data_IF_290931824711
#
_entry.id   IF_290931824711
#
_cell.length_a   1.000
_cell.length_b   1.000
_cell.length_c   1.000
_cell.angle_alpha   90.00
_cell.angle_beta   90.00
_cell.angle_gamma   90.00
#
_symmetry.space_group_name_H-M   'P 1'
#
loop_
_entity.id
_entity.type
_entity.pdbx_description
1 polymer ?
#
# COMPACT_ATOMS: atom_id res chain seq x y z
N UNK A 1 -1.09 -19.02 -9.65
CA UNK A 1 -1.19 -20.50 -9.92
C UNK A 1 -1.56 -20.02 -11.40
N UNK A 2 -2.29 -21.30 -11.86
CA UNK A 2 -3.56 -21.62 -12.58
C UNK A 2 -4.70 -22.65 -12.48
N UNK A 3 -5.71 -22.03 -12.08
CA UNK A 3 -7.04 -22.72 -11.87
C UNK A 3 -7.46 -23.87 -12.65
N UNK A 4 -7.32 -24.92 -12.59
CA UNK A 4 -8.33 -26.06 -13.48
C UNK A 4 -10.16 -25.79 -13.42
N UNK A 5 -10.35 -25.65 -12.14
CA UNK A 5 -11.70 -25.22 -12.29
C UNK A 5 -12.37 -24.01 -12.66
N UNK A 6 -11.26 -22.75 -12.66
CA UNK A 6 -12.09 -21.59 -13.71
C UNK A 6 -10.57 -20.74 -14.12
N UNK A 7 -10.75 -20.91 -15.30
CA UNK A 7 -9.56 -20.59 -16.69
C UNK A 7 -9.38 -19.20 -15.88
N UNK A 8 -10.23 -18.50 -16.11
CA UNK A 8 -10.53 -16.83 -15.78
C UNK A 8 -9.94 -16.19 -14.58
N UNK A 9 -10.07 -16.99 -13.48
CA UNK A 9 -9.27 -16.75 -12.33
C UNK A 9 -7.78 -18.05 -12.24
N UNK A 10 -6.98 -17.35 -12.03
CA UNK A 10 -5.58 -18.22 -12.13
C UNK A 10 -5.63 -18.46 -10.57
N UNK A 11 -6.26 -18.60 -9.86
CA UNK A 11 -6.38 -18.87 -8.18
C UNK A 11 -5.37 -17.64 -7.56
N UNK A 12 -4.95 -18.49 -6.32
CA UNK A 12 -4.54 -17.87 -5.37
C UNK A 12 -3.08 -17.36 -5.89
N UNK A 13 -2.30 -16.18 -5.55
CA UNK A 13 -1.14 -15.85 -6.00
C UNK A 13 -0.20 -16.60 -5.66
N UNK A 14 1.23 -17.00 -6.25
CA UNK A 14 2.31 -18.25 -6.02
C UNK A 14 2.79 -16.92 -4.66
N UNK A 15 3.33 -17.59 -3.91
CA UNK A 15 3.80 -17.13 -2.45
C UNK A 15 5.90 -17.36 -2.22
N UNK A 16 6.45 -16.94 -2.16
CA UNK A 16 8.28 -17.08 -2.03
C UNK A 16 8.56 -16.66 -0.77
N UNK A 17 8.68 -17.49 0.17
CA UNK A 17 9.77 -16.83 1.40
C UNK A 17 10.87 -17.26 1.19
N UNK A 18 11.92 -16.21 0.88
CA UNK A 18 13.49 -16.20 0.90
C UNK A 18 13.55 -16.00 2.82
N UNK A 19 14.34 -17.04 2.81
CA UNK A 19 15.06 -16.94 4.82
C UNK A 19 16.21 -16.15 4.85
N UNK A 20 16.99 -15.96 3.82
CA UNK A 20 18.29 -15.83 3.53
C UNK A 20 18.14 -14.18 3.76
N UNK A 21 17.24 -13.67 2.07
CA UNK A 21 17.24 -12.72 2.16
C UNK A 21 16.23 -11.72 2.87
N UNK A 22 15.16 -12.98 3.80
CA UNK A 22 14.43 -12.31 4.16
C UNK A 22 13.38 -11.77 3.76
N UNK A 23 12.72 -12.24 3.08
CA UNK A 23 11.86 -11.89 1.67
C UNK A 23 10.97 -12.42 1.53
N UNK A 24 9.74 -11.71 0.89
CA UNK A 24 8.58 -12.19 0.81
C UNK A 24 8.01 -11.67 -0.55
N UNK A 25 7.95 -12.87 -1.92
CA UNK A 25 7.56 -12.19 -2.99
C UNK A 25 5.80 -12.99 -3.20
N UNK A 26 5.06 -12.36 -3.79
CA UNK A 26 3.69 -12.92 -3.75
C UNK A 26 3.42 -12.13 -5.68
N UNK A 27 3.56 -13.20 -6.19
CA UNK A 27 3.37 -13.19 -7.75
C UNK A 27 2.28 -14.04 -8.60
N UNK A 28 2.04 -13.79 -9.27
CA UNK A 28 0.95 -14.42 -10.38
C UNK A 28 0.72 -14.67 -11.69
N UNK A 29 2.45 -13.86 -11.96
CA UNK A 29 3.18 -14.06 -13.18
C UNK A 29 1.84 -14.05 -13.99
N UNK A 30 1.80 -12.59 -14.26
CA UNK A 30 1.06 -11.77 -15.26
C UNK A 30 -0.73 -12.11 -15.77
N UNK A 31 -1.01 -13.35 -14.49
CA UNK A 31 -2.17 -13.86 -15.02
C UNK A 31 -2.94 -12.98 -14.02
N UNK A 32 -4.31 -12.90 -14.63
CA UNK A 32 -5.53 -12.54 -13.86
C UNK A 32 -6.10 -12.91 -12.43
N UNK A 33 -6.43 -12.69 -11.53
CA UNK A 33 -6.66 -13.27 -10.01
C UNK A 33 -8.01 -12.53 -9.31
N UNK A 34 -9.00 -12.88 -9.07
CA UNK A 34 -10.27 -12.26 -8.09
C UNK A 34 -9.71 -12.81 -6.55
N UNK A 35 -8.56 -13.35 -6.35
CA UNK A 35 -8.19 -14.29 -4.84
C UNK A 35 -7.55 -13.68 -4.55
N UNK A 36 -7.54 -13.02 -3.36
CA UNK A 36 -6.04 -12.42 -2.45
C UNK A 36 -5.49 -13.57 -1.89
N UNK A 37 -4.28 -13.25 -1.71
CA UNK A 37 -3.43 -14.20 -0.90
C UNK A 37 -3.45 -13.88 0.17
N UNK A 38 -3.87 -13.95 1.77
CA UNK A 38 -3.85 -13.61 2.76
C UNK A 38 -2.62 -13.80 3.30
N UNK A 39 -1.96 -12.43 4.07
CA UNK A 39 -0.81 -12.57 5.20
C UNK A 39 -1.20 -12.30 6.35
N UNK A 40 -1.71 -13.49 7.12
CA UNK A 40 -1.97 -13.52 8.68
C UNK A 40 -0.54 -13.11 9.45
N UNK A 41 0.08 -13.28 8.99
CA UNK A 41 1.13 -12.88 10.28
C UNK A 41 2.67 -12.48 9.76
N UNK A 42 3.05 -11.33 10.24
CA UNK A 42 4.41 -10.00 9.61
C UNK A 42 5.30 -10.47 11.17
N UNK A 43 6.57 -11.34 10.79
CA UNK A 43 7.66 -11.35 11.64
C UNK A 43 8.12 -10.28 12.60
N UNK A 44 7.63 -9.80 13.53
CA UNK A 44 8.31 -9.29 14.48
C UNK A 44 10.07 -9.01 15.09
N UNK A 45 10.49 -10.07 14.57
CA UNK A 45 11.72 -10.66 14.62
C UNK A 45 12.31 -12.12 14.50
N UNK A 46 13.24 -12.04 13.50
CA UNK A 46 13.95 -10.89 12.44
C UNK A 46 12.73 -10.21 11.77
N UNK A 47 12.85 -9.08 11.50
CA UNK A 47 11.75 -8.60 10.37
C UNK A 47 12.00 -8.92 9.17
N UNK A 48 11.09 -8.75 7.89
CA UNK A 48 11.33 -9.00 6.44
C UNK A 48 12.09 -7.64 6.20
N UNK A 49 13.08 -7.99 5.55
CA UNK A 49 13.88 -6.74 4.55
C UNK A 49 13.36 -6.45 3.41
N UNK A 50 12.45 -7.10 2.81
CA UNK A 50 11.90 -6.68 1.71
C UNK A 50 10.17 -7.62 1.43
N UNK A 51 9.48 -6.72 1.00
CA UNK A 51 8.32 -7.51 0.26
C UNK A 51 7.95 -7.07 -1.14
N UNK A 52 7.33 -8.13 -2.02
CA UNK A 52 7.20 -7.54 -3.47
C UNK A 52 5.68 -8.22 -3.92
N UNK A 53 4.85 -7.53 -4.25
CA UNK A 53 3.44 -7.98 -4.90
C UNK A 53 3.50 -7.69 -6.08
N UNK A 54 3.51 -8.41 -7.21
CA UNK A 54 4.26 -7.90 -8.43
C UNK A 54 4.02 -8.88 -9.61
N UNK A 55 3.20 -8.48 -10.82
CA UNK A 55 2.95 -9.56 -11.84
C UNK A 55 1.28 -9.84 -11.84
N UNK A 56 0.26 -9.04 -11.65
CA UNK A 56 -0.91 -9.12 -11.18
C UNK A 56 -1.36 -10.24 -9.86
N UNK A 57 -0.50 -10.18 -8.94
CA UNK A 57 -1.16 -10.42 -7.91
C UNK A 57 -1.69 -9.74 -6.98
N UNK A 58 -2.67 -10.48 -5.94
CA UNK A 58 -3.26 -9.54 -5.11
C UNK A 58 -2.82 -10.81 -4.01
N UNK A 59 -2.29 -9.62 -2.37
CA UNK A 59 -2.61 -9.97 -1.11
C UNK A 59 -2.93 -9.04 -0.20
N UNK A 60 -3.70 -10.01 0.60
CA UNK A 60 -4.22 -8.57 1.62
C UNK A 60 -3.79 -8.96 3.39
N UNK A 61 -3.47 -8.24 3.72
CA UNK A 61 -3.63 -8.25 5.80
C UNK A 61 -5.11 -8.23 6.51
N UNK A 62 -5.59 -8.74 6.52
CA UNK A 62 -6.86 -9.14 6.51
C UNK A 62 -7.31 -8.90 8.26
N UNK A 63 -6.40 -8.76 8.94
CA UNK A 63 -6.55 -9.41 10.07
C UNK A 63 -6.91 -7.43 11.17
N UNK A 64 -8.05 -7.38 11.96
CA UNK A 64 -7.75 -5.81 12.73
C UNK A 64 -6.77 -5.40 13.44
N UNK A 65 -6.52 -4.53 13.67
CA UNK A 65 -4.91 -3.83 14.55
C UNK A 65 -3.94 -4.71 14.06
N UNK A 66 -3.65 -5.09 12.64
CA UNK A 66 -2.46 -5.10 12.20
C UNK A 66 -1.49 -4.38 11.84
N UNK A 67 -0.33 -4.56 12.48
CA UNK A 67 0.81 -3.62 11.96
C UNK A 67 1.97 -4.67 11.15
N UNK A 68 2.20 -3.96 9.72
CA UNK A 68 3.32 -4.86 8.97
C UNK A 68 4.63 -3.92 9.14
N UNK A 69 5.46 -4.67 9.41
CA UNK A 69 6.68 -4.09 9.86
C UNK A 69 7.91 -4.75 8.67
N UNK A 70 8.35 -3.81 8.09
CA UNK A 70 9.52 -4.39 7.13
C UNK A 70 10.97 -3.71 7.36
N UNK A 71 11.48 -4.16 7.38
CA UNK A 71 12.90 -3.23 7.30
C UNK A 71 13.52 -2.24 6.32
N UNK A 72 13.27 -2.82 5.32
CA UNK A 72 13.74 -2.25 4.16
C UNK A 72 12.59 -1.96 3.15
N UNK A 73 12.14 -2.08 2.14
CA UNK A 73 11.16 -2.01 0.76
C UNK A 73 9.89 -2.86 1.07
N UNK A 74 9.09 -2.28 0.82
CA UNK A 74 7.27 -2.93 0.17
C UNK A 74 7.54 -2.54 -1.23
N UNK A 75 7.14 -3.08 -2.17
CA UNK A 75 7.33 -2.92 -3.66
C UNK A 75 5.93 -3.54 -4.24
N UNK A 76 4.47 -2.81 -4.68
CA UNK A 76 3.67 -3.19 -5.30
C UNK A 76 3.89 -2.67 -7.13
N UNK A 77 4.17 -3.44 -7.84
CA UNK A 77 4.32 -3.49 -9.13
C UNK A 77 3.77 -4.43 -10.11
N UNK A 78 3.59 -3.70 -11.83
CA UNK A 78 3.02 -5.02 -12.46
C UNK A 78 1.79 -5.26 -12.30
N UNK A 79 0.69 -4.35 -12.04
CA UNK A 79 -0.84 -4.78 -11.35
C UNK A 79 -0.58 -5.54 -10.07
N UNK A 80 0.33 -5.61 -9.35
CA UNK A 80 -0.23 -6.00 -8.13
C UNK A 80 -0.96 -5.32 -7.07
N UNK A 81 -1.29 -5.60 -6.28
CA UNK A 81 -2.56 -5.27 -5.32
C UNK A 81 -2.39 -5.49 -3.86
N UNK A 82 -2.44 -4.71 -2.83
CA UNK A 82 -2.38 -4.99 -1.79
C UNK A 82 -3.49 -4.25 -0.98
N UNK A 83 -3.83 -5.41 -0.29
CA UNK A 83 -4.81 -4.49 0.93
C UNK A 83 -4.95 -4.67 2.28
N UNK A 84 -5.55 -3.64 3.22
CA UNK A 84 -5.49 -3.67 4.34
C UNK A 84 -6.54 -3.58 4.76
N UNK A 85 -7.10 -4.84 5.78
CA UNK A 85 -8.51 -4.99 6.17
C UNK A 85 -9.47 -5.57 4.93
N UNK A 86 -10.80 -5.66 5.03
CA UNK A 86 -11.98 -5.97 4.11
C UNK A 86 -12.62 -5.23 4.11
N UNK A 87 -13.07 -5.27 2.40
CA UNK A 87 -14.22 -4.30 2.06
C UNK A 87 -15.56 -4.63 2.69
N UNK A 88 -16.67 -3.64 3.21
CA UNK A 88 -17.11 -3.63 3.46
C UNK A 88 -17.14 -3.21 5.37
N UNK A 89 -15.61 -4.11 5.92
CA UNK A 89 -15.53 -3.81 7.17
C UNK A 89 -14.27 -2.72 7.67
N UNK A 90 -14.63 -1.30 7.23
CA UNK A 90 -13.75 -0.57 7.54
C UNK A 90 -13.72 -0.11 8.88
N UNK A 91 -13.35 -0.69 10.31
CA UNK A 91 -13.57 -0.46 11.17
C UNK A 91 -12.03 -0.70 12.21
N UNK A 92 -11.32 -0.93 11.44
CA UNK A 92 -10.04 -0.86 11.90
C UNK A 92 -8.77 0.28 11.95
N UNK A 93 -7.87 -0.13 12.70
CA UNK A 93 -6.75 0.91 11.68
C UNK A 93 -5.51 -0.02 11.85
N UNK A 94 -4.66 0.02 10.94
CA UNK A 94 -3.82 -0.66 10.08
C UNK A 94 -2.15 0.04 10.58
N UNK A 95 -0.99 -0.58 10.54
CA UNK A 95 0.19 0.24 10.99
C UNK A 95 0.99 -0.35 9.87
N UNK A 96 1.38 0.84 8.99
CA UNK A 96 2.59 0.22 7.85
C UNK A 96 3.91 1.10 7.81
N UNK A 97 5.31 0.17 8.90
CA UNK A 97 6.36 0.52 8.63
C UNK A 97 7.74 0.20 7.73
N UNK A 98 8.22 1.00 7.12
CA UNK A 98 9.39 0.42 6.13
C UNK A 98 10.13 1.52 6.04
N UNK A 99 11.54 1.37 5.42
CA UNK A 99 12.21 2.36 5.05
C UNK A 99 11.58 3.02 3.58
N UNK A 100 10.97 2.32 2.57
CA UNK A 100 10.72 2.29 1.69
C UNK A 100 9.27 1.99 0.94
N UNK A 101 8.26 3.28 0.33
CA UNK A 101 7.43 2.34 -0.43
C UNK A 101 7.44 2.66 -1.94
N UNK A 102 7.19 1.55 -2.91
CA UNK A 102 7.71 1.88 -4.20
C UNK A 102 6.47 1.05 -4.95
N UNK A 103 5.90 2.08 -6.25
CA UNK A 103 4.44 1.18 -6.56
C UNK A 103 4.68 2.25 -7.74
N UNK A 104 4.93 1.10 -8.95
CA UNK A 104 4.12 1.19 -10.28
C UNK A 104 3.10 -0.03 -11.14
N UNK A 105 2.44 1.17 -11.67
CA UNK A 105 0.85 0.42 -11.70
C UNK A 105 0.49 -0.63 -11.20
N UNK A 106 0.12 -0.08 -10.25
CA UNK A 106 -0.30 -0.66 -9.35
C UNK A 106 -1.43 -0.16 -7.97
N UNK A 107 -2.02 -0.84 -6.88
CA UNK A 107 -2.95 -0.46 -6.10
C UNK A 107 -2.72 -1.36 -4.34
N UNK A 108 -2.52 -0.09 -3.62
CA UNK A 108 -2.68 -0.01 -2.42
C UNK A 108 -3.97 0.45 -1.81
N UNK A 109 -5.11 -0.69 -1.32
CA UNK A 109 -5.91 -0.70 -0.49
C UNK A 109 -5.41 -0.57 1.11
N UNK A 110 -7.00 0.30 1.68
CA UNK A 110 -7.37 0.33 3.02
C UNK A 110 -8.87 -0.02 3.29
N UNK A 111 -8.99 -0.17 4.17
CA UNK A 111 -10.60 -0.71 4.39
C UNK A 111 -10.35 -0.29 5.93
N UNK A 112 -10.83 0.92 6.49
CA UNK A 112 -9.84 1.45 7.59
C UNK A 112 -9.64 2.65 7.42
N UNK A 113 -9.00 3.20 8.87
CA UNK A 113 -7.68 4.32 9.52
C UNK A 113 -6.18 3.23 9.16
N UNK A 114 -5.12 4.18 8.09
CA UNK A 114 -3.87 3.86 7.64
C UNK A 114 -2.63 4.83 9.06
N UNK A 115 -1.84 4.23 9.67
CA UNK A 115 -0.94 4.85 10.05
C UNK A 115 0.53 4.38 9.71
N UNK A 116 1.16 4.94 8.51
CA UNK A 116 1.84 4.90 7.56
C UNK A 116 3.40 5.69 8.50
N UNK A 117 4.48 5.32 8.53
CA UNK A 117 5.54 5.54 8.83
C UNK A 117 6.63 5.40 7.69
N UNK A 118 7.19 5.96 6.75
CA UNK A 118 8.49 5.13 5.59
C UNK A 118 9.09 6.83 5.86
N UNK A 119 10.63 6.41 5.28
CA UNK A 119 11.35 7.25 4.59
C UNK A 119 10.67 7.79 3.25
N UNK A 120 10.37 7.46 2.33
CA UNK A 120 10.20 7.62 1.11
C UNK A 120 9.22 6.58 0.61
N UNK A 121 8.12 7.66 -0.19
CA UNK A 121 6.74 7.01 -0.99
C UNK A 121 7.47 7.27 -2.30
N UNK A 122 7.41 6.35 -3.48
CA UNK A 122 7.69 6.54 -4.88
C UNK A 122 7.01 5.96 -5.50
N UNK A 123 5.74 7.18 -6.16
CA UNK A 123 4.48 6.25 -6.94
C UNK A 123 4.67 7.00 -8.81
N UNK A 124 4.60 5.53 -9.57
CA UNK A 124 4.00 6.12 -10.80
C UNK A 124 3.08 4.94 -11.36
N UNK A 125 2.07 6.15 -11.95
CA UNK A 125 0.60 5.48 -12.74
C UNK A 125 0.07 4.08 -11.66
N UNK A 126 0.37 4.94 -10.08
CA UNK A 126 -0.33 4.01 -9.32
C UNK A 126 -1.42 4.49 -8.00
N UNK A 127 -1.88 4.02 -7.23
CA UNK A 127 -3.43 4.64 -6.82
C UNK A 127 -2.87 3.79 -4.89
N UNK A 128 -3.35 4.53 -4.40
CA UNK A 128 -3.84 4.62 -2.98
C UNK A 128 -4.94 4.53 -2.71
N UNK A 129 -5.52 3.65 -2.11
CA UNK A 129 -6.92 4.01 -2.01
C UNK A 129 -7.41 3.51 -0.61
N UNK A 130 -8.08 4.58 0.36
CA UNK A 130 -8.24 4.70 1.98
C UNK A 130 -9.90 4.80 1.96
N UNK A 131 -10.40 4.03 2.11
CA UNK A 131 -12.18 3.97 2.40
C UNK A 131 -12.07 3.35 4.08
N UNK A 132 -12.47 4.62 4.94
CA UNK A 132 -12.95 5.09 6.12
C UNK A 132 -13.92 4.56 6.78
N UNK A 133 -14.84 3.82 5.90
CA UNK A 133 -16.11 3.42 5.95
C UNK A 133 -17.32 4.34 5.96
N UNK A 134 -16.66 5.70 5.77
CA UNK A 134 -18.01 6.71 5.80
C UNK A 134 -18.85 6.59 7.68
N UNK A 135 -18.22 6.37 8.10
CA UNK A 135 -18.95 6.51 9.89
C UNK A 135 -17.90 7.12 10.26
N UNK A 136 -18.11 8.37 11.29
CA UNK A 136 -17.32 9.40 12.30
C UNK A 136 -16.79 8.75 13.12
N UNK A 137 -16.38 8.06 13.51
CA UNK A 137 -15.88 6.87 14.48
C UNK A 137 -14.31 6.29 13.93
N UNK A 138 -14.33 6.38 12.79
CA UNK A 138 -13.27 6.19 11.66
C UNK A 138 -11.65 7.03 12.00
N UNK A 139 -10.63 6.58 12.28
CA UNK A 139 -9.91 7.13 13.15
C UNK A 139 -9.12 8.45 11.74
N UNK A 140 -8.63 9.35 11.57
CA UNK A 140 -7.72 9.95 11.08
C UNK A 140 -6.60 9.21 10.19
N UNK A 141 -6.41 8.71 9.11
CA UNK A 141 -5.57 8.08 8.37
C UNK A 141 -4.29 9.10 8.29
N UNK A 142 -2.56 8.49 8.54
CA UNK A 142 -1.63 9.30 8.71
C UNK A 142 -0.64 8.40 7.56
N UNK A 143 0.08 9.28 6.92
CA UNK A 143 1.08 9.30 6.09
C UNK A 143 2.00 9.74 6.17
N UNK A 144 3.15 9.40 7.06
CA UNK A 144 3.99 10.16 7.21
C UNK A 144 5.30 9.32 6.25
N UNK A 145 6.34 10.48 5.80
CA UNK A 145 6.94 10.49 4.77
C UNK A 145 8.52 11.21 5.31
N UNK A 146 9.67 10.71 5.87
CA UNK A 146 10.65 11.53 6.61
C UNK A 146 11.05 12.07 5.66
N UNK A 147 11.65 12.01 4.47
CA UNK A 147 12.27 11.95 3.35
C UNK A 147 11.93 12.38 1.98
N UNK A 148 10.57 11.96 1.15
CA UNK A 148 10.55 11.82 -0.15
C UNK A 148 8.93 11.52 -0.43
N UNK A 149 7.95 12.05 -0.60
CA UNK A 149 6.99 11.75 -1.55
C UNK A 149 6.93 12.09 -3.19
N UNK A 150 6.78 11.34 -3.67
CA UNK A 150 6.93 11.84 -5.11
C UNK A 150 5.84 10.97 -5.81
N UNK A 151 5.04 11.50 -6.65
CA UNK A 151 3.94 10.81 -7.70
C UNK A 151 4.12 11.02 -8.94
N UNK A 152 4.38 10.38 -10.08
CA UNK A 152 4.08 10.37 -10.90
C UNK A 152 3.10 10.24 -11.81
N UNK A 153 2.96 10.25 -13.46
CA UNK A 153 1.86 9.57 -14.18
C UNK A 153 0.56 9.23 -13.61
N UNK A 154 -0.09 9.85 -13.42
CA UNK A 154 -1.65 10.23 -12.94
C UNK A 154 -1.98 9.28 -11.99
N UNK A 155 -0.81 9.76 -10.99
CA UNK A 155 -0.30 8.45 -9.61
C UNK A 155 -1.58 9.09 -8.48
N UNK A 156 -2.33 8.78 -7.81
CA UNK A 156 -3.63 9.26 -6.86
C UNK A 156 -3.14 8.53 -5.12
N UNK A 157 -3.63 9.26 -4.59
CA UNK A 157 -3.51 9.14 -2.94
C UNK A 157 -4.92 9.76 -2.85
N UNK A 158 -5.64 8.74 -2.26
CA UNK A 158 -7.46 9.00 -2.24
C UNK A 158 -7.78 8.68 -0.78
N UNK A 159 -8.30 9.26 0.13
CA UNK A 159 -9.40 8.69 1.21
C UNK A 159 -10.25 9.58 0.82
N UNK A 160 -11.57 8.26 1.04
CA UNK A 160 -12.93 9.15 1.92
C UNK A 160 -13.14 9.86 2.71
N UNK A 161 -12.73 9.55 3.81
CA UNK A 161 -11.97 10.18 5.15
C UNK A 161 -10.87 11.29 5.28
N UNK A 162 -10.96 11.87 6.53
CA UNK A 162 -9.47 12.24 6.99
C UNK A 162 -8.03 11.71 6.56
N UNK A 163 -7.37 12.61 5.93
CA UNK A 163 -6.33 12.30 5.95
C UNK A 163 -5.06 13.24 5.86
N UNK A 164 -4.21 12.96 6.94
CA UNK A 164 -2.80 13.55 7.45
C UNK A 164 -1.86 13.14 6.72
N UNK A 165 -0.95 14.11 5.75
CA UNK A 165 0.41 13.46 4.89
C UNK A 165 1.15 14.70 5.60
N UNK A 166 2.23 14.08 6.14
CA UNK A 166 3.64 14.63 7.21
C UNK A 166 5.24 14.12 6.53
N UNK A 167 5.99 15.03 6.19
CA UNK A 167 6.90 14.77 6.39
C UNK A 167 7.89 15.80 6.22
N UNK A 168 9.30 15.86 6.01
CA UNK A 168 10.46 16.83 6.66
C UNK A 168 11.31 17.34 5.72
N UNK A 169 10.94 16.05 4.30
CA UNK A 169 11.71 16.45 3.17
C UNK A 169 10.94 17.12 1.85
N UNK A 170 11.18 16.26 0.82
CA UNK A 170 10.38 17.09 -0.57
C UNK A 170 9.03 16.42 -0.96
N UNK A 171 8.18 17.05 -1.54
CA UNK A 171 6.75 16.17 -1.92
C UNK A 171 6.60 16.77 -2.84
N UNK A 172 6.57 16.35 -4.29
CA UNK A 172 6.22 16.60 -5.66
C UNK A 172 5.03 15.32 -6.19
N UNK A 173 4.74 16.56 -6.57
CA UNK A 173 3.36 16.01 -7.69
C UNK A 173 3.75 15.88 -9.04
N UNK A 174 4.65 15.38 -10.00
CA UNK A 174 5.15 16.03 -11.47
C UNK A 174 4.16 15.28 -12.92
N UNK A 175 3.64 14.70 -12.56
CA UNK A 175 2.78 14.09 -13.58
C UNK A 175 1.17 14.53 -13.76
N UNK A 176 1.03 14.53 -15.42
CA UNK A 176 -0.45 14.68 -15.49
C UNK A 176 -1.55 13.64 -14.83
N UNK A 177 -2.36 14.47 -13.74
CA UNK A 177 -3.37 13.98 -13.42
C UNK A 177 -2.88 13.49 -11.47
N UNK A 178 -1.66 13.43 -10.92
CA UNK A 178 -1.23 13.48 -9.80
C UNK A 178 -2.43 14.18 -8.81
N UNK A 179 -2.71 13.78 -7.71
CA UNK A 179 -2.91 13.83 -6.58
C UNK A 179 -3.38 13.37 -5.08
N UNK A 180 -3.19 14.24 -4.31
CA UNK A 180 -3.77 13.75 -3.11
C UNK A 180 -4.94 14.03 -2.77
N UNK A 181 -5.75 13.47 -2.39
CA UNK A 181 -7.30 13.49 -2.80
C UNK A 181 -7.97 13.48 -0.83
N UNK A 182 -8.77 13.77 -0.11
CA UNK A 182 -9.33 13.48 1.46
C UNK A 182 -10.51 14.69 1.13
N UNK A 183 -11.59 14.07 2.29
CA UNK A 183 -12.68 14.45 3.16
C UNK A 183 -12.21 15.90 3.82
N UNK A 184 -10.58 15.49 4.48
CA UNK A 184 -10.01 16.75 4.70
C UNK A 184 -8.89 16.04 4.54
N UNK A 185 -7.91 17.31 4.20
CA UNK A 185 -6.70 17.02 3.97
C UNK A 185 -5.68 17.89 4.69
N UNK A 186 -4.80 17.42 5.90
CA UNK A 186 -3.43 18.02 6.09
C UNK A 186 -2.22 17.70 5.65
N UNK A 187 -1.51 18.62 4.97
CA UNK A 187 -0.57 18.23 4.97
C UNK A 187 0.47 19.44 5.78
N UNK A 188 1.84 18.68 6.18
CA UNK A 188 2.51 19.26 7.10
C UNK A 188 3.83 19.02 7.27
N UNK A 189 5.27 20.05 7.68
CA UNK A 189 5.86 19.87 7.85
C UNK A 189 7.22 19.48 6.86
N UNK A 190 6.58 19.55 5.37
CA UNK A 190 7.36 19.33 4.49
C UNK A 190 8.63 20.64 4.27
N UNK A 191 9.60 20.58 4.07
CA UNK A 191 10.86 21.46 3.40
C UNK A 191 10.45 22.31 2.09
N UNK A 192 9.88 21.42 1.44
CA UNK A 192 9.32 21.64 -0.03
C UNK A 192 8.48 21.37 -0.60
N UNK A 193 7.55 21.81 -1.45
CA UNK A 193 6.05 21.41 -2.12
C UNK A 193 6.58 21.74 -3.61
N UNK A 194 6.28 20.65 -4.48
CA UNK A 194 6.34 21.25 -5.53
C UNK A 194 4.64 20.60 -6.65
N UNK A 195 4.64 21.10 -7.40
CA UNK A 195 2.97 20.60 -8.10
C UNK A 195 3.10 21.33 -9.23
N UNK A 196 3.27 20.50 -10.17
CA UNK A 196 3.98 21.24 -11.74
C UNK A 196 2.34 20.97 -12.51
#
# INVERSE_FOLDING_TARGET
GSSLGCPENSGAAGTLYDAVLRSLTVSNHNKSTDTDTLLMEFPNQPLMTNVYIENEAKAAVPLLWSRVQVQGQISLLSGGVLSFGLAHYAVSEFELLAEELLMSDSVLKVYGALRMSVKMVLMWNSKMLIDGGGDQNVETSLLEASNLIVLKESSIINSNANLGVHGQGFFSLSGPGDRVEAQRLFLSLFYSLHVS
#
